data_IF_009768729172
#
_entry.id   IF_009768729172
#
_cell.length_a   1.000
_cell.length_b   1.000
_cell.length_c   1.000
_cell.angle_alpha   90.00
_cell.angle_beta   90.00
_cell.angle_gamma   90.00
#
_symmetry.space_group_name_H-M   'P 1'
#
loop_
_entity.id
_entity.type
_entity.pdbx_description
1 polymer ?
#
# COMPACT_ATOMS: atom_id res chain seq x y z
N UNK A 1 -1.94 32.69 2.23
CA UNK A 1 -2.58 34.42 2.05
C UNK A 1 -4.52 34.06 1.73
N UNK A 2 -5.22 34.36 2.12
CA UNK A 2 -6.09 34.59 1.82
C UNK A 2 -6.64 35.51 0.69
N UNK A 3 -7.44 34.35 -0.59
CA UNK A 3 -7.37 35.22 -1.89
C UNK A 3 -8.71 35.14 -2.13
N UNK A 4 -9.69 36.08 -2.80
CA UNK A 4 -11.02 36.45 -3.71
C UNK A 4 -10.70 36.43 -5.11
N UNK A 5 -11.70 35.59 -5.57
CA UNK A 5 -11.79 35.35 -7.09
C UNK A 5 -13.10 36.83 -7.61
N UNK A 6 -12.31 37.47 -8.99
CA UNK A 6 -13.29 37.72 -9.74
C UNK A 6 -14.83 36.90 -10.45
N UNK A 7 -15.53 37.46 -10.95
CA UNK A 7 -16.34 36.41 -11.53
C UNK A 7 -17.75 35.69 -10.94
N UNK A 8 -17.68 35.65 -9.53
CA UNK A 8 -18.74 35.31 -8.95
C UNK A 8 -18.15 33.91 -8.28
N UNK A 9 -16.65 33.74 -8.94
CA UNK A 9 -16.27 32.73 -8.15
C UNK A 9 -16.02 32.55 -6.55
N UNK A 10 -16.73 31.74 -6.31
CA UNK A 10 -16.47 31.91 -4.52
C UNK A 10 -15.15 31.53 -4.31
N UNK A 11 -15.00 29.83 -4.27
CA UNK A 11 -13.87 29.50 -3.46
C UNK A 11 -13.53 28.50 -4.96
N UNK A 12 -11.80 28.34 -4.73
CA UNK A 12 -11.17 26.79 -5.79
C UNK A 12 -10.62 26.49 -5.18
N UNK A 13 -10.52 25.01 -5.04
CA UNK A 13 -9.45 24.34 -4.76
C UNK A 13 -8.34 23.54 -5.94
N UNK A 14 -7.25 23.54 -6.00
CA UNK A 14 -6.67 22.72 -6.83
C UNK A 14 -5.46 23.47 -6.64
N UNK A 15 -4.70 23.63 -8.15
CA UNK A 15 -3.33 23.91 -8.20
C UNK A 15 -3.39 25.00 -9.48
N UNK A 16 -3.04 26.22 -9.95
CA UNK A 16 -2.76 26.54 -10.98
C UNK A 16 -1.17 27.45 -10.78
N UNK A 17 -0.70 26.88 -11.94
CA UNK A 17 0.80 27.15 -12.28
C UNK A 17 1.45 26.73 -11.12
N UNK A 18 1.92 27.86 -10.32
CA UNK A 18 2.76 28.17 -8.76
C UNK A 18 2.14 28.51 -7.75
N UNK A 19 0.57 28.30 -7.77
CA UNK A 19 -0.27 28.48 -6.52
C UNK A 19 -1.06 27.19 -6.26
N UNK A 20 -1.39 27.11 -4.77
CA UNK A 20 -2.20 26.02 -4.19
C UNK A 20 -3.38 26.74 -3.47
N UNK A 21 -4.46 26.25 -4.22
CA UNK A 21 -5.57 26.62 -3.64
C UNK A 21 -6.40 26.00 -2.66
N UNK A 22 -6.29 26.65 -1.43
CA UNK A 22 -7.42 25.23 -0.71
C UNK A 22 -9.22 26.42 -0.19
N UNK A 23 -10.18 25.81 -0.43
CA UNK A 23 -11.48 26.60 0.00
C UNK A 23 -11.64 26.69 1.39
N UNK A 24 -12.26 27.59 1.55
CA UNK A 24 -12.13 27.82 3.30
C UNK A 24 -13.68 26.66 3.55
N UNK A 25 -14.09 26.75 4.38
CA UNK A 25 -15.83 25.73 4.61
C UNK A 25 -16.70 27.00 4.32
N UNK A 26 -16.54 27.97 4.46
CA UNK A 26 -17.56 28.87 4.27
C UNK A 26 -17.77 29.49 3.00
N UNK A 27 -16.78 28.33 1.77
CA UNK A 27 -16.60 28.97 0.25
C UNK A 27 -16.53 30.42 -0.46
N UNK A 28 -16.31 31.32 0.79
CA UNK A 28 -16.28 32.63 0.31
C UNK A 28 -15.05 32.83 -0.35
N UNK A 29 -14.03 32.55 0.01
CA UNK A 29 -12.81 32.64 -0.22
C UNK A 29 -11.49 31.23 -0.16
N UNK A 30 -10.49 31.46 -0.90
CA UNK A 30 -9.73 30.13 -0.40
C UNK A 30 -8.24 30.59 -0.04
N UNK A 31 -7.55 30.09 0.40
CA UNK A 31 -6.48 30.39 0.97
C UNK A 31 -5.21 29.84 -0.06
N UNK A 32 -4.50 30.81 -0.65
CA UNK A 32 -3.51 30.21 -1.47
C UNK A 32 -2.21 30.10 -0.53
N UNK A 33 -1.07 29.04 -1.30
CA UNK A 33 0.22 29.63 -0.91
C UNK A 33 1.23 28.99 -2.33
N UNK A 34 2.03 29.41 -2.39
CA UNK A 34 3.00 29.29 -3.31
C UNK A 34 3.42 27.75 -3.31
N UNK A 35 3.30 26.96 -4.22
CA UNK A 35 3.59 25.44 -4.68
C UNK A 35 5.06 25.55 -4.41
N UNK A 36 5.01 24.88 -3.92
CA UNK A 36 6.69 24.34 -3.48
C UNK A 36 6.47 23.28 -3.26
N UNK A 37 8.03 22.61 -4.16
CA UNK A 37 7.89 21.13 -4.09
C UNK A 37 8.28 20.24 -3.46
N UNK A 38 7.75 19.14 -2.39
CA UNK A 38 7.87 19.20 -1.29
C UNK A 38 10.00 18.59 -1.17
N UNK A 39 10.89 18.74 -0.52
CA UNK A 39 12.41 18.20 -0.50
C UNK A 39 12.41 16.42 -0.15
N UNK A 40 12.70 15.84 -1.17
CA UNK A 40 12.83 14.46 -1.41
C UNK A 40 13.82 14.10 -0.38
N UNK A 41 13.47 13.12 0.80
CA UNK A 41 14.01 13.13 1.66
C UNK A 41 15.05 11.68 2.11
N UNK A 42 15.94 10.99 2.76
CA UNK A 42 16.29 10.19 2.62
C UNK A 42 15.44 8.69 2.86
N UNK A 43 14.49 9.37 3.59
CA UNK A 43 12.92 8.10 4.05
C UNK A 43 12.78 7.84 2.68
N UNK A 44 12.46 9.20 1.86
CA UNK A 44 11.41 8.73 0.75
C UNK A 44 12.53 7.90 -0.54
N UNK A 45 13.91 8.25 -0.43
CA UNK A 45 14.27 7.48 -1.19
C UNK A 45 14.39 6.00 -0.41
N UNK A 46 14.59 5.82 0.23
CA UNK A 46 14.69 4.26 0.82
C UNK A 46 12.95 3.64 0.58
N UNK A 47 11.88 4.40 0.82
CA UNK A 47 10.70 3.63 0.50
C UNK A 47 10.47 3.38 -1.01
N UNK A 48 10.86 4.48 -1.92
CA UNK A 48 10.86 4.32 -3.16
C UNK A 48 11.56 2.83 -3.61
N UNK A 49 13.49 2.39 -3.28
CA UNK A 49 13.74 1.85 -3.58
C UNK A 49 13.48 0.11 -3.09
N UNK A 50 12.44 0.17 -1.61
CA UNK A 50 11.98 -0.74 -1.37
C UNK A 50 10.68 -1.16 -2.40
N UNK A 51 9.82 -0.23 -2.70
CA UNK A 51 8.74 -0.44 -3.12
C UNK A 51 9.08 -0.44 -4.71
N UNK A 52 9.90 -0.36 -5.98
CA UNK A 52 10.40 -0.71 -6.80
C UNK A 52 10.79 -2.18 -6.39
N UNK A 53 11.82 -2.52 -6.07
CA UNK A 53 12.29 -3.90 -5.81
C UNK A 53 10.72 -4.74 -5.30
N UNK A 54 10.11 -4.75 -4.19
CA UNK A 54 8.73 -5.32 -4.09
C UNK A 54 7.91 -5.65 -5.30
N UNK A 55 7.89 -4.47 -6.06
CA UNK A 55 7.20 -4.61 -7.38
C UNK A 55 7.84 -4.84 -8.46
N UNK A 56 8.68 -5.51 -8.72
CA UNK A 56 9.67 -6.41 -8.97
C UNK A 56 9.63 -7.66 -8.84
N UNK A 57 9.90 -8.42 -7.67
CA UNK A 57 9.93 -9.55 -6.66
C UNK A 57 8.16 -10.00 -7.22
N UNK A 58 7.42 -9.52 -7.49
CA UNK A 58 5.23 -9.44 -7.14
C UNK A 58 5.12 -10.54 -8.42
N UNK A 59 6.32 -9.24 -9.46
CA UNK A 59 5.91 -9.81 -11.30
C UNK A 59 6.75 -10.99 -11.05
N UNK A 60 7.54 -11.52 -10.58
CA UNK A 60 8.38 -12.75 -11.51
C UNK A 60 7.76 -13.96 -10.46
N UNK A 61 6.96 -13.95 -9.74
CA UNK A 61 6.00 -14.85 -8.90
C UNK A 61 5.19 -15.49 -9.68
N UNK A 62 4.75 -16.58 -9.05
CA UNK A 62 3.98 -17.81 -10.25
C UNK A 62 2.58 -17.06 -10.36
N UNK A 63 1.71 -17.21 -11.22
CA UNK A 63 0.37 -17.30 -11.46
C UNK A 63 -0.24 -17.87 -10.43
N UNK A 64 -0.17 -18.69 -9.98
CA UNK A 64 -0.95 -19.40 -8.82
C UNK A 64 -1.12 -18.98 -7.53
N UNK A 65 0.31 -18.29 -6.95
CA UNK A 65 0.91 -17.60 -5.68
C UNK A 65 -0.07 -16.38 -6.07
N UNK A 66 -0.08 -15.52 -7.07
CA UNK A 66 -0.96 -14.48 -7.22
C UNK A 66 -2.23 -14.77 -6.77
N UNK A 67 -2.94 -15.75 -7.49
CA UNK A 67 -4.08 -16.44 -7.85
C UNK A 67 -4.67 -16.16 -5.92
N UNK A 68 -3.73 -17.26 -5.34
CA UNK A 68 -4.03 -17.09 -4.17
C UNK A 68 -4.51 -16.01 -3.17
N UNK A 69 -3.65 -15.02 -3.02
CA UNK A 69 -3.74 -13.87 -2.73
C UNK A 69 -4.84 -12.89 -3.43
N UNK A 70 -5.15 -13.22 -4.39
CA UNK A 70 -6.70 -12.77 -5.41
C UNK A 70 -7.77 -13.51 -4.35
N UNK A 71 -7.74 -14.84 -4.13
CA UNK A 71 -8.46 -15.32 -3.50
C UNK A 71 -8.77 -15.15 -1.95
N UNK A 72 -7.71 -15.02 -1.31
CA UNK A 72 -7.80 -14.14 -0.33
C UNK A 72 -8.45 -12.80 -0.19
N UNK A 73 -8.07 -11.86 -0.99
CA UNK A 73 -8.45 -10.74 -1.05
C UNK A 73 -10.23 -10.68 -1.00
N UNK A 74 -10.88 -11.38 -1.81
CA UNK A 74 -11.85 -11.76 -1.91
C UNK A 74 -12.94 -12.12 -1.03
N UNK A 75 -12.39 -13.42 -0.19
CA UNK A 75 -12.76 -13.53 0.68
C UNK A 75 -12.94 -12.34 1.76
N UNK A 76 -11.36 -12.07 2.22
CA UNK A 76 -11.17 -11.10 3.13
C UNK A 76 -12.16 -10.02 3.05
N UNK A 77 -12.89 -9.49 1.71
CA UNK A 77 -13.41 -8.12 1.86
C UNK A 77 -15.47 -8.82 2.17
N UNK A 78 -15.18 -9.72 1.72
CA UNK A 78 -16.78 -10.61 1.93
C UNK A 78 -16.83 -10.76 3.85
N UNK A 79 -15.63 -11.17 4.29
CA UNK A 79 -15.94 -11.24 5.61
C UNK A 79 -15.89 -10.04 6.71
N UNK A 80 -14.95 -9.08 6.22
CA UNK A 80 -14.81 -7.47 7.05
C UNK A 80 -14.81 -6.83 6.37
N UNK A 81 -15.44 -6.60 5.13
CA UNK A 81 -15.54 -5.34 4.60
C UNK A 81 -16.87 -4.54 4.87
N UNK A 82 -17.39 -4.66 5.76
CA UNK A 82 -18.44 -3.96 6.38
C UNK A 82 -17.94 -3.37 7.79
N UNK A 83 -16.83 -3.76 8.05
CA UNK A 83 -15.90 -3.37 9.45
C UNK A 83 -15.80 -2.07 9.56
N UNK A 84 -16.01 -0.55 9.86
CA UNK A 84 -16.23 0.40 9.12
C UNK A 84 -14.67 0.88 9.14
N UNK A 85 -13.90 2.22 8.42
CA UNK A 85 -13.10 2.73 8.48
C UNK A 85 -12.16 2.26 7.72
N UNK A 86 -11.93 0.65 7.67
CA UNK A 86 -11.34 0.17 7.12
C UNK A 86 -11.67 -0.36 5.57
N UNK A 87 -10.99 0.73 4.29
CA UNK A 87 -11.53 0.13 3.18
C UNK A 87 -10.39 -0.91 2.36
N UNK A 88 -10.85 -2.59 2.84
CA UNK A 88 -10.20 -3.59 2.57
C UNK A 88 -9.56 -3.38 0.97
N UNK A 89 -7.70 -3.12 1.22
CA UNK A 89 -7.83 -2.79 -0.24
C UNK A 89 -7.72 -4.29 -0.91
N UNK A 90 -8.27 -4.04 -1.70
CA UNK A 90 -8.94 -5.26 -3.09
C UNK A 90 -8.07 -5.88 -3.59
N UNK A 91 -6.58 -5.35 -3.25
CA UNK A 91 -5.58 -5.71 -4.63
C UNK A 91 -4.39 -6.86 -3.60
N UNK A 92 -4.55 -8.08 -4.44
CA UNK A 92 -3.67 -9.06 -4.23
C UNK A 92 -2.34 -8.69 -4.12
N UNK A 93 -1.64 -7.85 -4.62
CA UNK A 93 -0.47 -7.07 -4.25
C UNK A 93 -0.11 -6.31 -2.99
N UNK A 94 -1.70 -5.50 -2.46
CA UNK A 94 -1.43 -4.94 -1.14
C UNK A 94 -1.38 -5.71 -0.10
N UNK A 95 -2.32 -6.85 0.10
CA UNK A 95 -1.85 -8.11 0.66
C UNK A 95 -0.47 -8.80 0.99
N UNK A 96 -0.04 -8.95 -0.37
CA UNK A 96 1.64 -9.18 0.03
C UNK A 96 2.10 -8.39 0.36
N UNK A 97 2.40 -7.34 -0.06
CA UNK A 97 3.12 -6.22 0.50
C UNK A 97 3.13 -5.62 1.86
N UNK A 98 1.48 -6.15 2.88
CA UNK A 98 1.60 -5.95 4.10
C UNK A 98 1.98 -7.42 4.72
N UNK A 99 1.96 -8.40 3.98
CA UNK A 99 2.68 -9.41 4.66
C UNK A 99 4.21 -9.40 4.81
N UNK A 100 4.60 -9.04 3.40
CA UNK A 100 5.91 -9.12 3.59
C UNK A 100 6.67 -8.02 4.53
N UNK A 101 6.00 -6.95 4.54
CA UNK A 101 6.11 -5.82 5.37
C UNK A 101 6.26 -6.02 6.99
N UNK A 102 5.43 -7.05 7.49
CA UNK A 102 5.15 -7.46 8.70
C UNK A 102 5.96 -8.90 9.06
N UNK A 103 6.86 -9.36 8.05
CA UNK A 103 7.69 -10.83 8.31
C UNK A 103 9.00 -10.09 8.33
N UNK A 104 9.35 -8.30 7.69
CA UNK A 104 10.66 -7.57 7.56
C UNK A 104 10.67 -7.31 9.15
N UNK A 105 9.52 -6.67 9.60
CA UNK A 105 9.32 -6.44 11.28
C UNK A 105 9.79 -7.07 12.00
N UNK A 106 9.23 -8.38 11.86
CA UNK A 106 9.94 -9.29 13.18
C UNK A 106 11.07 -9.96 12.74
N UNK A 107 12.01 -9.80 11.35
CA UNK A 107 13.12 -9.65 10.87
C UNK A 107 14.23 -8.82 10.82
N UNK A 108 14.58 -8.36 11.49
CA UNK A 108 15.52 -6.78 11.69
C UNK A 108 16.78 -7.18 10.59
N UNK A 109 17.07 -8.28 10.25
CA UNK A 109 18.26 -8.81 9.51
C UNK A 109 18.15 -8.91 7.96
N UNK A 110 16.45 -8.30 7.54
CA UNK A 110 15.95 -8.66 5.97
C UNK A 110 15.70 -6.94 5.83
N UNK A 111 16.51 -6.66 4.86
CA UNK A 111 16.34 -5.56 3.90
C UNK A 111 15.88 -5.47 2.78
N UNK A 112 14.57 -4.95 2.97
CA UNK A 112 13.55 -5.23 1.59
C UNK A 112 14.24 -4.85 0.48
N UNK A 113 14.91 -3.07 0.63
CA UNK A 113 15.66 -3.20 -1.24
C UNK A 113 16.42 -3.72 -1.73
N UNK A 114 16.73 -4.88 -1.19
CA UNK A 114 18.07 -5.44 -1.92
C UNK A 114 17.44 -7.05 -1.66
N UNK A 115 16.57 -7.19 -1.35
CA UNK A 115 15.86 -8.83 -1.37
C UNK A 115 15.94 -9.23 -2.62
N UNK A 116 16.36 -10.37 -2.61
CA UNK A 116 16.17 -11.51 -3.73
C UNK A 116 15.29 -12.32 -3.71
N UNK A 117 15.21 -12.96 -5.05
CA UNK A 117 13.99 -14.50 -4.78
C UNK A 117 14.70 -15.77 -4.03
N UNK A 118 16.08 -16.17 -4.07
CA UNK A 118 16.76 -16.84 -3.80
C UNK A 118 16.83 -15.96 -2.42
N UNK A 119 17.02 -15.19 -1.87
CA UNK A 119 17.02 -14.99 -0.32
C UNK A 119 14.99 -15.69 0.03
N UNK A 120 13.98 -14.98 -0.75
CA UNK A 120 13.23 -15.54 -0.27
C UNK A 120 13.02 -16.94 0.00
N UNK A 121 13.24 -17.93 -0.80
CA UNK A 121 12.94 -19.04 -1.23
C UNK A 121 13.86 -19.88 -0.03
N UNK A 122 15.34 -18.88 0.62
CA UNK A 122 15.92 -19.76 1.67
C UNK A 122 15.35 -19.17 2.58
N UNK A 123 14.84 -18.48 2.88
CA UNK A 123 14.40 -17.33 4.49
C UNK A 123 13.13 -17.19 4.31
N UNK A 124 12.00 -16.99 3.42
CA UNK A 124 10.40 -16.91 3.66
C UNK A 124 9.99 -18.08 3.68
N UNK A 125 10.50 -18.69 4.13
CA UNK A 125 9.48 -20.16 4.61
C UNK A 125 7.95 -19.88 5.07
N UNK A 126 7.94 -18.54 6.17
CA UNK A 126 7.16 -17.79 6.75
C UNK A 126 6.14 -17.10 5.62
N UNK A 127 6.41 -16.83 5.12
CA UNK A 127 5.30 -15.97 3.42
C UNK A 127 5.43 -17.12 2.08
N UNK A 128 5.59 -17.93 2.47
CA UNK A 128 5.86 -19.21 1.52
C UNK A 128 4.24 -19.51 0.52
N UNK A 129 3.33 -18.55 1.37
CA UNK A 129 1.98 -19.22 1.15
C UNK A 129 0.92 -18.70 2.06
N UNK A 130 0.19 -17.59 1.44
CA UNK A 130 -1.03 -17.42 2.02
C UNK A 130 -1.24 -17.65 3.58
N UNK A 131 -1.60 -19.45 3.45
CA UNK A 131 -1.92 -20.18 4.85
C UNK A 131 -0.85 -19.79 5.46
N UNK A 132 0.76 -19.75 5.61
CA UNK A 132 1.85 -19.74 5.91
C UNK A 132 1.68 -18.13 6.78
N UNK A 133 1.62 -17.16 5.84
CA UNK A 133 1.34 -15.82 6.18
C UNK A 133 0.10 -15.82 7.28
N UNK A 134 -0.93 -16.39 7.19
CA UNK A 134 -1.99 -16.40 7.96
C UNK A 134 -1.47 -17.20 9.43
N UNK A 135 -1.42 -18.29 8.99
CA UNK A 135 -0.88 -18.82 10.41
C UNK A 135 0.59 -18.36 11.48
N UNK A 136 1.29 -17.53 10.62
CA UNK A 136 2.10 -16.52 11.33
C UNK A 136 1.83 -15.07 11.81
N UNK A 137 1.11 -15.12 11.57
CA UNK A 137 0.20 -14.15 12.08
C UNK A 137 0.24 -12.42 10.89
N UNK A 138 1.09 -12.71 10.03
CA UNK A 138 1.66 -11.73 9.00
C UNK A 138 0.27 -10.80 8.39
N UNK A 139 -0.85 -11.79 8.42
CA UNK A 139 -2.08 -11.30 7.58
C UNK A 139 -3.14 -12.28 9.01
N UNK A 140 -4.57 -11.61 8.82
CA UNK A 140 -5.66 -11.50 9.27
C UNK A 140 -6.40 -13.21 9.33
N UNK A 141 -6.99 -13.89 10.27
CA UNK A 141 -7.49 -15.04 9.96
C UNK A 141 -8.54 -14.45 9.14
N UNK A 142 -9.16 -15.28 8.08
CA UNK A 142 -10.39 -15.52 6.90
C UNK A 142 -10.34 -16.81 7.11
N UNK A 143 -12.23 -17.03 6.67
CA UNK A 143 -12.25 -18.39 6.78
C UNK A 143 -12.03 -19.53 5.65
N UNK A 144 -11.48 -20.22 5.42
CA UNK A 144 -11.39 -21.37 4.79
C UNK A 144 -9.89 -20.89 4.06
N UNK A 145 -8.78 -20.44 4.88
CA UNK A 145 -7.70 -20.25 4.29
C UNK A 145 -6.57 -21.78 4.27
N UNK A 146 -7.21 -22.67 4.97
CA UNK A 146 -6.33 -23.62 4.43
C UNK A 146 -6.45 -24.55 3.03
N UNK A 147 -6.67 -24.09 2.28
CA UNK A 147 -6.63 -24.37 0.70
C UNK A 147 -5.57 -23.36 0.00
N UNK A 148 -5.35 -22.20 0.17
CA UNK A 148 -4.16 -21.35 -0.19
C UNK A 148 -3.04 -21.53 0.20
N UNK A 149 -2.73 -22.70 -0.91
CA UNK A 149 -1.51 -23.41 -0.41
C UNK A 149 -0.21 -22.77 -1.49
N UNK A 150 -0.93 -22.39 -2.47
CA UNK A 150 0.21 -22.14 -3.64
C UNK A 150 1.54 -21.03 -3.19
N UNK A 151 2.76 -21.93 -3.86
CA UNK A 151 4.04 -21.04 -3.45
C UNK A 151 4.36 -20.06 -4.13
N UNK A 152 5.31 -19.26 -3.83
CA UNK A 152 6.37 -18.66 -5.07
C UNK A 152 7.52 -19.45 -5.50
#
# INVERSE_FOLDING_TARGET
MKVTFKYGIGAFTGKIDNAVFWAQKSKLASLMRKFTYPKITTHNKKIGAIAKNLGFLWREFTDTYKSDFRTYADRYYVQYGTEGDYDPARSPYAFWTKAIWAWAKDRPDVVLSTLTLEDLNVTGIAISTVKNCVQNGYLRVIDQYDDLTAGF
#
